data_IF_774192360868
#
_entry.id   IF_774192360868
#
_cell.length_a   1.000
_cell.length_b   1.000
_cell.length_c   1.000
_cell.angle_alpha   90.00
_cell.angle_beta   90.00
_cell.angle_gamma   90.00
#
_symmetry.space_group_name_H-M   'P 1'
#
loop_
_entity.id
_entity.type
_entity.pdbx_description
1 polymer ?
#
# COMPACT_ATOMS: atom_id res chain seq x y z
N UNK A 1 -2.88 7.07 -20.75
CA UNK A 1 -2.53 7.78 -19.55
C UNK A 1 -3.41 7.13 -18.28
N UNK A 2 -2.64 6.47 -17.40
CA UNK A 2 -3.14 5.73 -16.20
C UNK A 2 -4.35 6.75 -15.68
N UNK A 3 -4.93 6.36 -15.37
CA UNK A 3 -6.24 6.55 -14.54
C UNK A 3 -5.78 7.25 -13.03
N UNK A 4 -4.83 6.37 -12.56
CA UNK A 4 -3.91 6.13 -11.24
C UNK A 4 -2.52 7.20 -11.25
N UNK A 5 -2.11 7.82 -12.27
CA UNK A 5 -0.86 8.45 -12.21
C UNK A 5 -0.31 8.44 -10.87
N UNK A 6 -1.16 9.89 -10.44
CA UNK A 6 -0.41 10.37 -8.95
C UNK A 6 -0.25 9.09 -7.53
N UNK A 7 -1.10 8.09 -8.02
CA UNK A 7 -1.04 7.26 -6.81
C UNK A 7 0.10 5.92 -7.35
N UNK A 8 0.37 6.11 -8.50
CA UNK A 8 1.64 5.02 -9.11
C UNK A 8 3.01 5.87 -8.86
N UNK A 9 3.04 6.93 -8.77
CA UNK A 9 4.17 7.94 -8.57
C UNK A 9 4.22 7.63 -6.77
N UNK A 10 3.47 7.88 -6.26
CA UNK A 10 3.48 8.07 -4.53
C UNK A 10 4.06 6.68 -4.73
N UNK A 11 3.41 5.13 -5.12
CA UNK A 11 3.87 3.87 -4.38
C UNK A 11 5.13 4.03 -5.40
N UNK A 12 5.51 4.73 -6.48
CA UNK A 12 6.91 4.60 -6.87
C UNK A 12 8.22 4.65 -5.52
N UNK A 13 7.30 6.11 -5.21
CA UNK A 13 8.38 7.08 -4.27
C UNK A 13 8.65 5.59 -2.70
N UNK A 14 7.29 4.80 -2.74
CA UNK A 14 7.77 3.51 -1.62
C UNK A 14 7.71 2.79 -1.77
N UNK A 15 8.44 2.62 -2.72
CA UNK A 15 8.88 0.69 -2.70
C UNK A 15 10.08 0.71 -1.93
N UNK A 16 10.64 -0.26 -1.82
CA UNK A 16 11.43 -0.67 -0.85
C UNK A 16 10.90 -1.29 0.53
N UNK A 17 12.33 -1.25 1.63
CA UNK A 17 12.33 -2.00 2.54
C UNK A 17 12.69 -0.34 3.41
N UNK A 18 11.62 -0.77 4.56
CA UNK A 18 11.23 0.36 5.79
C UNK A 18 11.26 -0.08 7.11
N UNK A 19 11.87 0.91 7.95
CA UNK A 19 11.78 0.32 9.29
C UNK A 19 11.92 1.10 10.30
N UNK A 20 11.02 0.92 11.20
CA UNK A 20 10.75 1.62 12.63
C UNK A 20 11.10 0.29 13.84
N UNK A 21 11.06 1.14 14.73
CA UNK A 21 11.45 0.59 16.14
C UNK A 21 10.32 -0.96 16.41
N UNK A 22 8.78 -0.79 15.79
CA UNK A 22 7.97 -1.93 15.78
C UNK A 22 8.18 -2.75 14.77
N UNK A 23 8.27 -2.65 13.23
CA UNK A 23 8.49 -3.49 12.39
C UNK A 23 9.28 -3.30 10.85
N UNK A 24 9.77 -4.11 10.61
CA UNK A 24 10.34 -3.69 8.98
C UNK A 24 9.26 -4.60 8.22
N UNK A 25 9.02 -3.27 7.03
CA UNK A 25 8.14 -3.43 6.17
C UNK A 25 8.77 -3.46 5.30
N UNK A 26 8.38 -4.36 4.14
CA UNK A 26 8.56 -4.82 2.77
C UNK A 26 7.76 -4.31 1.67
N UNK A 27 8.38 -3.40 1.04
CA UNK A 27 6.52 -3.10 -0.28
C UNK A 27 7.55 -3.62 -2.01
N UNK A 28 6.86 -3.80 -2.44
CA UNK A 28 7.08 -4.48 -3.77
C UNK A 28 5.83 -3.93 -4.72
N UNK A 29 6.27 -3.77 -6.08
CA UNK A 29 5.26 -4.11 -6.90
C UNK A 29 4.29 -5.83 -6.95
N UNK A 30 3.11 -5.39 -7.38
CA UNK A 30 2.73 -7.57 -7.87
C UNK A 30 3.15 -7.37 -9.40
N UNK A 31 3.71 -8.42 -9.86
CA UNK A 31 4.17 -9.36 -10.99
C UNK A 31 2.64 -9.65 -11.29
N UNK A 32 2.32 -9.83 -12.54
CA UNK A 32 1.14 -10.17 -13.35
C UNK A 32 0.86 -11.43 -12.71
N UNK A 33 1.11 -12.61 -12.18
CA UNK A 33 0.72 -13.75 -12.13
C UNK A 33 -0.08 -13.48 -10.34
N UNK A 34 0.28 -12.41 -9.82
CA UNK A 34 -0.07 -12.12 -8.63
C UNK A 34 -1.67 -10.84 -8.88
N UNK A 35 -1.69 -10.47 -9.69
CA UNK A 35 -2.69 -9.65 -10.28
C UNK A 35 -4.00 -9.78 -10.06
N UNK A 36 -3.86 -11.33 -10.54
CA UNK A 36 -5.15 -12.41 -11.16
C UNK A 36 -5.62 -12.25 -10.15
N UNK A 37 -5.00 -12.80 -9.20
CA UNK A 37 -6.28 -13.47 -8.27
C UNK A 37 -7.12 -12.70 -7.33
N UNK A 38 -6.47 -11.82 -7.45
CA UNK A 38 -7.04 -10.38 -6.68
C UNK A 38 -8.30 -9.77 -7.87
N UNK A 39 -7.85 -9.48 -8.68
CA UNK A 39 -8.58 -8.94 -10.10
C UNK A 39 -9.83 -9.85 -10.26
N UNK A 40 -9.95 -11.61 -10.03
CA UNK A 40 -11.22 -12.06 -10.29
C UNK A 40 -11.07 -12.25 -8.71
N UNK A 41 -11.35 -12.22 -7.83
CA UNK A 41 -11.78 -12.26 -6.24
C UNK A 41 -13.00 -10.86 -6.34
N UNK A 42 -12.47 -9.59 -6.94
CA UNK A 42 -13.29 -8.14 -7.31
C UNK A 42 -13.93 -8.76 -8.51
N UNK A 43 -13.97 -9.20 -9.40
CA UNK A 43 -14.94 -9.00 -10.88
C UNK A 43 -13.80 -7.65 -11.44
N UNK A 44 -12.53 -7.41 -11.21
CA UNK A 44 -11.58 -6.13 -12.43
C UNK A 44 -11.71 -6.92 -13.24
N UNK A 45 -11.73 -5.61 -14.26
CA UNK A 45 -11.70 -5.49 -15.41
C UNK A 45 -10.35 -5.01 -16.17
N UNK A 46 -9.95 -4.41 -15.47
CA UNK A 46 -8.73 -3.00 -16.37
C UNK A 46 -7.69 -2.90 -14.81
N UNK A 47 -7.28 -3.94 -14.59
CA UNK A 47 -5.74 -3.44 -13.65
C UNK A 47 -5.13 -3.16 -14.05
N UNK A 48 -4.47 -1.98 -13.63
CA UNK A 48 -3.36 -1.13 -13.53
C UNK A 48 -2.18 -1.36 -12.73
N UNK A 49 -2.15 -1.69 -11.91
CA UNK A 49 -1.10 -2.05 -10.63
C UNK A 49 -1.46 -2.36 -9.60
N UNK A 50 -0.90 -3.35 -8.90
CA UNK A 50 -0.55 -3.31 -7.46
C UNK A 50 0.47 -3.20 -6.81
N UNK A 51 0.24 -3.64 -5.54
CA UNK A 51 1.93 -3.64 -4.32
C UNK A 51 1.32 -4.88 -3.69
N UNK A 52 2.46 -5.45 -3.08
CA UNK A 52 2.82 -6.11 -2.06
C UNK A 52 3.14 -5.84 -0.93
N UNK A 53 2.63 -5.57 0.12
CA UNK A 53 3.14 -5.14 1.49
C UNK A 53 3.87 -6.49 2.70
N UNK A 54 4.84 -6.72 3.06
CA UNK A 54 4.94 -7.70 4.03
C UNK A 54 5.73 -6.70 4.91
N UNK A 55 5.59 -7.18 6.76
CA UNK A 55 6.29 -6.72 8.06
C UNK A 55 6.21 -8.09 8.59
N UNK A 56 7.48 -7.73 9.52
CA UNK A 56 7.82 -8.69 10.44
C UNK A 56 7.89 -8.02 11.81
N UNK A 57 7.14 -7.71 12.79
CA UNK A 57 7.65 -7.33 14.09
C UNK A 57 8.52 -7.57 14.77
N UNK A 58 9.33 -6.60 15.04
CA UNK A 58 10.54 -6.42 15.53
C UNK A 58 10.97 -7.30 16.83
N UNK A 59 9.85 -7.51 17.86
CA UNK A 59 9.30 -7.71 18.85
C UNK A 59 9.08 -9.41 19.43
N UNK A 60 8.47 -9.57 18.32
CA UNK A 60 7.38 -10.73 17.81
C UNK A 60 7.70 -11.24 16.30
N UNK A 61 7.65 -12.88 16.74
CA UNK A 61 7.75 -13.80 15.37
C UNK A 61 6.45 -13.57 14.76
N UNK A 62 6.19 -12.54 14.59
CA UNK A 62 4.11 -12.30 13.98
C UNK A 62 4.65 -11.63 12.43
N UNK A 63 4.71 -12.30 11.38
CA UNK A 63 4.85 -11.94 10.33
C UNK A 63 3.69 -11.43 9.24
N UNK A 64 3.41 -10.21 9.11
CA UNK A 64 2.19 -10.36 7.71
C UNK A 64 2.57 -10.00 6.55
N UNK A 65 1.34 -9.89 5.76
CA UNK A 65 1.24 -9.92 4.03
C UNK A 65 0.10 -9.01 4.00
N UNK A 66 0.45 -8.20 3.03
CA UNK A 66 -1.42 -7.56 2.29
C UNK A 66 -0.66 -6.84 0.99
N UNK A 67 -2.18 -7.80 -0.13
CA UNK A 67 -1.53 -7.04 -1.52
C UNK A 67 -2.87 -6.16 -1.88
N UNK A 68 -2.68 -4.81 -2.72
CA UNK A 68 -3.90 -4.80 -3.24
C UNK A 68 -3.56 -4.32 -4.77
N UNK A 69 -4.60 -3.78 -5.45
CA UNK A 69 -4.08 -3.51 -6.46
C UNK A 69 -5.29 -1.93 -7.06
N UNK A 70 -4.90 -1.25 -8.12
CA UNK A 70 -5.83 0.02 -8.48
C UNK A 70 -6.22 -0.74 -10.03
N UNK A 71 -7.72 -0.47 -10.21
CA UNK A 71 -8.36 -0.46 -11.01
C UNK A 71 -9.18 0.73 -11.94
N UNK A 72 -8.79 0.69 -13.34
CA UNK A 72 -8.78 1.84 -14.26
C UNK A 72 -10.25 1.98 -13.59
N UNK A 73 -11.47 1.36 -13.82
CA UNK A 73 -13.11 1.58 -13.34
C UNK A 73 -13.24 2.07 -12.14
N UNK A 74 -12.66 1.99 -11.33
CA UNK A 74 -12.59 2.49 -10.24
C UNK A 74 -11.65 3.59 -9.86
N UNK A 75 -11.21 4.25 -9.84
CA UNK A 75 -10.61 5.73 -9.79
C UNK A 75 -10.12 6.42 -8.28
N UNK A 76 -11.00 5.75 -7.59
CA UNK A 76 -10.94 6.32 -6.21
C UNK A 76 -10.99 5.18 -4.96
N UNK A 77 -10.70 4.06 -5.52
CA UNK A 77 -11.01 2.49 -5.03
C UNK A 77 -9.21 1.76 -4.68
N UNK A 78 -8.91 0.61 -4.21
CA UNK A 78 -8.10 -0.21 -3.99
C UNK A 78 -8.42 -1.15 -3.21
N UNK A 79 -8.15 -2.77 -4.07
CA UNK A 79 -8.45 -3.68 -4.05
C UNK A 79 -7.70 -4.58 -3.07
N UNK A 80 -7.81 -5.15 -1.91
CA UNK A 80 -7.23 -5.91 -0.90
C UNK A 80 -7.42 -7.43 -1.57
N UNK A 81 -6.34 -8.02 -1.17
CA UNK A 81 -6.35 -10.12 -1.57
C UNK A 81 -6.86 -10.47 -0.17
N UNK A 82 -7.00 -9.92 1.05
CA UNK A 82 -7.36 -10.03 1.86
C UNK A 82 -8.30 -8.59 2.99
N UNK A 83 -9.17 -9.09 3.99
CA UNK A 83 -10.03 -8.15 5.12
C UNK A 83 -8.18 -7.65 5.80
N UNK A 84 -8.51 -6.39 6.63
CA UNK A 84 -7.83 -6.04 7.56
C UNK A 84 -8.01 -6.81 9.16
N UNK A 85 -8.98 -7.74 8.88
CA UNK A 85 -9.56 -8.01 9.95
C UNK A 85 -9.39 -9.81 9.95
N UNK A 86 -9.25 -10.20 10.76
CA UNK A 86 -9.44 -12.36 10.62
C UNK A 86 -11.08 -13.07 10.21
N UNK A 87 -10.69 -13.65 9.38
CA UNK A 87 -11.82 -13.87 8.85
C UNK A 87 -13.16 -13.12 8.40
N UNK A 88 -12.97 -12.47 7.75
CA UNK A 88 -13.75 -11.59 6.92
C UNK A 88 -13.05 -11.69 5.48
N UNK A 89 -14.26 -11.18 4.00
CA UNK A 89 -13.30 -11.26 2.84
C UNK A 89 -12.66 -10.01 2.10
N UNK A 90 -11.85 -10.10 1.32
CA UNK A 90 -11.38 -9.10 0.57
C UNK A 90 -12.03 -8.01 1.08
N UNK A 91 -11.24 -6.73 1.49
CA UNK A 91 -11.83 -5.41 1.54
C UNK A 91 -11.38 -4.43 0.27
N UNK A 92 -12.58 -3.48 0.34
CA UNK A 92 -11.81 -2.35 -0.83
C UNK A 92 -11.90 -1.21 0.08
N UNK A 93 -10.79 -0.72 -0.33
CA UNK A 93 -10.78 1.05 0.32
C UNK A 93 -10.84 2.32 -0.15
N UNK A 94 -11.82 3.03 -0.15
CA UNK A 94 -11.35 3.61 -0.75
C UNK A 94 -9.58 4.57 -0.35
N UNK A 95 -9.63 6.02 -1.04
CA UNK A 95 -8.10 6.52 -1.41
C UNK A 95 -8.75 8.23 -1.54
N UNK A 96 -7.47 8.46 -0.74
CA UNK A 96 -7.57 10.10 -1.44
C UNK A 96 -6.11 10.57 -1.38
N UNK A 97 -5.59 10.99 -2.19
CA UNK A 97 -4.25 11.58 -2.45
C UNK A 97 -4.26 13.35 -2.18
N UNK A 98 -3.11 13.64 -1.80
CA UNK A 98 -3.10 15.02 -1.12
C UNK A 98 -1.64 15.12 -2.29
N UNK A 99 -1.37 16.02 -3.02
CA UNK A 99 -0.22 16.68 -3.55
C UNK A 99 1.00 15.48 -3.90
N UNK A 100 0.59 14.05 -4.40
CA UNK A 100 1.68 12.97 -4.04
C UNK A 100 2.18 12.97 -2.89
N UNK A 101 1.95 13.03 -1.77
CA UNK A 101 2.72 13.54 -0.60
C UNK A 101 2.09 12.35 0.47
N UNK A 102 0.92 12.67 0.81
CA UNK A 102 -0.31 12.09 1.82
C UNK A 102 -0.96 11.16 0.99
N UNK A 103 -1.40 9.85 1.15
CA UNK A 103 -2.80 8.88 0.91
C UNK A 103 -2.78 9.00 2.70
N UNK A 104 -4.56 8.58 2.05
CA UNK A 104 -5.36 8.30 3.13
C UNK A 104 -5.92 6.97 2.61
N UNK A 105 -5.83 5.85 3.42
CA UNK A 105 -6.76 5.31 3.04
C UNK A 105 -8.18 4.69 4.10
N UNK A 106 -9.20 4.15 4.08
CA UNK A 106 -10.43 4.37 4.72
C UNK A 106 -11.08 2.99 3.98
N UNK A 107 -11.53 2.17 4.99
CA UNK A 107 -12.57 0.97 5.11
C UNK A 107 -13.37 0.81 6.04
N UNK A 108 -15.12 1.48 6.38
CA UNK A 108 -15.49 1.13 7.52
C UNK A 108 -14.87 2.41 8.44
N UNK A 109 -15.12 1.80 9.63
CA UNK A 109 -14.20 2.53 10.73
C UNK A 109 -12.44 2.90 10.96
N UNK A 110 -12.20 2.10 9.91
CA UNK A 110 -10.30 2.00 9.47
C UNK A 110 -10.39 3.41 8.94
N UNK A 111 -8.98 3.74 9.11
CA UNK A 111 -8.18 4.97 8.01
C UNK A 111 -6.84 4.52 8.53
N UNK A 112 -5.64 4.36 7.43
CA UNK A 112 -4.52 4.62 7.37
C UNK A 112 -4.22 6.06 6.64
N UNK A 113 -3.62 6.44 7.29
CA UNK A 113 -2.85 7.95 6.52
C UNK A 113 -1.26 7.78 6.61
N UNK A 114 -0.26 7.52 5.47
CA UNK A 114 0.88 7.32 4.89
C UNK A 114 1.53 8.35 4.15
N UNK A 115 2.00 9.55 4.75
CA UNK A 115 2.88 10.74 4.69
C UNK A 115 3.84 10.86 4.73
N UNK A 116 4.97 10.79 2.84
CA UNK A 116 6.25 10.89 2.36
C UNK A 116 6.69 12.22 2.94
N UNK A 117 7.34 12.28 4.29
CA UNK A 117 8.40 13.49 4.17
C UNK A 117 9.26 13.63 3.09
N UNK A 118 9.96 12.78 2.80
CA UNK A 118 10.85 12.28 1.86
C UNK A 118 10.68 10.52 1.27
N UNK A 119 11.73 10.42 0.11
CA UNK A 119 11.50 9.63 -0.78
C UNK A 119 12.24 8.67 0.69
N UNK A 120 12.80 8.70 1.74
CA UNK A 120 13.43 8.10 2.48
C UNK A 120 12.86 8.13 4.25
N UNK A 121 11.92 8.91 4.25
CA UNK A 121 11.26 8.85 5.58
C UNK A 121 9.91 9.26 5.72
N UNK A 122 8.95 8.22 6.12
CA UNK A 122 7.54 8.33 6.00
C UNK A 122 7.27 8.50 7.74
N UNK A 123 5.68 8.96 7.61
CA UNK A 123 5.11 8.73 8.91
C UNK A 123 3.96 7.37 8.26
N UNK A 124 3.40 6.93 9.07
CA UNK A 124 2.02 5.87 8.97
C UNK A 124 1.29 6.16 10.65
N UNK A 125 -0.19 6.41 10.05
CA UNK A 125 -1.02 6.57 11.04
C UNK A 125 -2.10 5.52 10.90
N UNK A 126 -2.46 5.19 11.74
CA UNK A 126 -4.12 4.06 11.96
C UNK A 126 -4.67 4.62 13.18
N UNK A 127 -5.85 4.62 12.61
CA UNK A 127 -7.19 5.17 13.16
C UNK A 127 -8.15 4.27 13.23
N UNK A 128 -9.35 3.99 14.04
CA UNK A 128 -9.94 3.32 13.91
C UNK A 128 -11.38 4.11 14.87
N UNK A 129 -12.57 4.42 13.92
CA UNK A 129 -13.49 5.84 14.73
C UNK A 129 -13.44 6.87 15.00
N UNK A 130 -12.10 7.44 14.05
CA UNK A 130 -11.48 8.57 14.25
C UNK A 130 -10.24 8.73 15.24
N UNK A 131 -10.69 7.45 15.79
CA UNK A 131 -9.44 7.48 17.46
C UNK A 131 -7.79 7.00 16.66
N UNK A 132 -6.76 7.82 16.71
CA UNK A 132 -5.29 7.37 16.85
C UNK A 132 -5.09 5.91 17.44
N UNK A 133 -4.93 5.50 17.17
CA UNK A 133 -4.74 3.77 17.49
C UNK A 133 -3.04 3.54 17.55
N UNK A 134 -2.14 3.90 16.20
CA UNK A 134 -1.08 3.34 16.17
C UNK A 134 -0.29 4.96 15.09
N UNK A 135 1.10 5.49 15.70
CA UNK A 135 2.04 5.53 14.63
C UNK A 135 3.10 5.81 14.62
N UNK A 136 3.85 5.86 13.44
CA UNK A 136 4.95 5.04 13.17
C UNK A 136 6.20 5.96 12.70
N UNK A 137 7.16 6.25 13.05
CA UNK A 137 8.26 7.14 11.52
C UNK A 137 8.85 5.90 11.70
N UNK A 138 8.68 5.89 10.39
CA UNK A 138 9.64 4.96 9.20
C UNK A 138 10.54 5.27 8.65
N UNK A 139 11.75 4.22 8.18
CA UNK A 139 12.67 5.19 7.93
C UNK A 139 13.46 4.35 6.57
N UNK A 140 13.66 4.53 5.22
CA UNK A 140 13.68 3.15 4.26
C UNK A 140 15.19 3.24 3.79
N UNK A 141 15.42 1.96 4.30
CA UNK A 141 16.73 0.98 4.13
C UNK A 141 17.35 0.62 3.30
N UNK A 142 16.13 0.46 2.54
CA UNK A 142 16.56 -0.59 0.81
C UNK A 142 15.72 -0.51 -0.02
N UNK A 143 16.21 -0.09 -0.90
CA UNK A 143 15.36 0.16 -2.30
C UNK A 143 15.62 -1.09 -3.33
N UNK A 144 14.39 -1.56 -3.35
CA UNK A 144 13.92 -2.73 -3.98
C UNK A 144 13.16 -2.61 -5.52
N UNK A 145 13.57 -2.05 -6.44
CA UNK A 145 12.83 -1.84 -7.63
C UNK A 145 13.31 -2.13 -8.75
N UNK A 146 12.85 -3.49 -9.37
CA UNK A 146 14.11 -3.71 -10.82
C UNK A 146 14.50 -2.66 -11.49
N UNK A 147 15.73 -2.62 -12.28
CA UNK A 147 16.38 -1.99 -12.99
C UNK A 147 15.08 -1.20 -14.21
N UNK A 148 14.49 -2.06 -14.78
CA UNK A 148 13.23 -2.08 -15.85
C UNK A 148 12.08 -1.14 -15.30
N UNK A 149 11.94 -1.25 -13.61
CA UNK A 149 10.59 -0.35 -13.54
C UNK A 149 11.41 0.85 -12.54
N UNK A 150 12.37 1.43 -12.85
CA UNK A 150 13.33 2.41 -12.44
C UNK A 150 12.52 3.66 -13.46
N UNK A 151 12.71 2.91 -14.95
CA UNK A 151 12.53 3.74 -15.77
C UNK A 151 11.03 4.83 -16.05
N UNK A 152 9.92 3.71 -15.34
CA UNK A 152 8.69 4.04 -15.01
C UNK A 152 8.41 4.74 -13.75
N UNK A 153 9.32 5.14 -12.78
CA UNK A 153 9.48 5.94 -11.36
C UNK A 153 10.50 7.35 -11.42
N UNK A 154 11.34 7.42 -12.80
CA UNK A 154 12.04 8.13 -13.15
C UNK A 154 11.44 9.68 -14.01
#
# INVERSE_FOLDING_TARGET
>A
MLNHQELYEFWCRSMGTWTSPLLTLQLRWLDNPELLPISEAHHLSEPEFGISMSWTYNKKAEAGHMAWIADASHPNAVFTDKSIWEDTPPSVFNYQLFAAKRLVMTTGEYEETVFLQSDSRRLREQRYGGKLMRRLWEDKVAVDIPQWQLRACA
#
